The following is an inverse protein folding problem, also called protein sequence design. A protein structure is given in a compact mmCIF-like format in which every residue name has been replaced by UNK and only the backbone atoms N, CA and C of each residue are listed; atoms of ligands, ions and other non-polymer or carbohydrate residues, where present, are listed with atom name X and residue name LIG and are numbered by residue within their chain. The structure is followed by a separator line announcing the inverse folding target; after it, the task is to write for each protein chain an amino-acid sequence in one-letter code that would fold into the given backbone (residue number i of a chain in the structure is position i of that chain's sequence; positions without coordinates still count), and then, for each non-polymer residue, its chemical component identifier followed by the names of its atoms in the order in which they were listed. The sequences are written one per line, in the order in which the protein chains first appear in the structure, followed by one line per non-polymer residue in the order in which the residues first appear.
data_IF_630544198799
#
_entry.id   IF_630544198799
#
_cell.length_a   1.000
_cell.length_b   1.000
_cell.length_c   1.000
_cell.angle_alpha   90.00
_cell.angle_beta   90.00
_cell.angle_gamma   90.00
#
_symmetry.space_group_name_H-M   'P 1'
#
loop_
_entity.id
_entity.type
_entity.pdbx_description
1 polymer ?
#
# COMPACT_ATOMS: atom_id res chain seq x y z
N UNK A 1 5.82 -24.87 -7.84
CA UNK A 1 4.66 -23.99 -7.28
C UNK A 1 4.26 -23.32 -8.52
N UNK A 2 3.18 -23.37 -9.27
CA UNK A 2 2.60 -22.49 -10.28
C UNK A 2 2.70 -21.00 -9.93
N UNK A 3 3.18 -20.20 -10.99
CA UNK A 3 3.12 -18.79 -10.38
C UNK A 3 1.93 -18.35 -10.13
N UNK A 4 2.25 -17.52 -9.04
CA UNK A 4 1.04 -16.75 -8.89
C UNK A 4 0.23 -15.66 -9.51
N UNK A 5 -0.47 -15.44 -9.35
CA UNK A 5 -1.93 -14.35 -10.61
C UNK A 5 -1.76 -13.69 -8.99
N UNK A 6 -1.95 -12.28 -9.02
CA UNK A 6 -2.51 -11.05 -8.40
C UNK A 6 -3.34 -10.55 -8.86
N UNK A 7 -4.64 -10.31 -8.60
CA UNK A 7 -5.82 -9.98 -9.46
C UNK A 7 -5.75 -8.42 -8.71
N UNK A 8 -5.50 -7.11 -9.35
CA UNK A 8 -5.62 -5.74 -9.01
C UNK A 8 -6.55 -4.90 -9.55
N UNK A 9 -6.96 -3.60 -9.26
CA UNK A 9 -7.98 -3.23 -9.46
C UNK A 9 -7.06 -1.73 -10.74
N UNK A 10 -7.89 -0.90 -10.67
CA UNK A 10 -6.92 0.46 -11.43
C UNK A 10 -5.61 1.15 -10.35
N UNK A 11 -4.89 0.84 -10.84
CA UNK A 11 -3.47 1.60 -10.30
C UNK A 11 -3.40 3.27 -9.41
N UNK A 12 -4.35 3.94 -10.59
CA UNK A 12 -4.43 5.02 -9.90
C UNK A 12 -5.18 5.19 -8.35
N UNK A 13 -6.54 4.25 -8.63
CA UNK A 13 -6.92 4.57 -7.30
C UNK A 13 -7.14 3.35 -6.52
N UNK A 14 -6.63 2.05 -6.61
CA UNK A 14 -7.05 0.61 -5.99
C UNK A 14 -5.59 0.83 -4.79
N UNK A 15 -5.95 1.83 -3.24
CA UNK A 15 -4.82 1.59 -2.70
C UNK A 15 -4.79 0.35 -1.69
N UNK A 16 -5.70 -0.36 -1.63
CA UNK A 16 -5.47 -1.62 -1.80
C UNK A 16 -4.53 -2.94 -2.33
N UNK A 17 -4.58 -2.90 -3.71
CA UNK A 17 -4.14 -3.58 -4.92
C UNK A 17 -2.41 -2.90 -4.77
N UNK A 18 -2.28 -1.44 -4.52
CA UNK A 18 -1.07 -1.11 -4.30
C UNK A 18 -0.28 -1.77 -2.93
N UNK A 19 -1.01 -1.94 -1.90
CA UNK A 19 0.03 -2.72 -0.76
C UNK A 19 0.25 -4.01 -0.95
N UNK A 20 -0.88 -4.68 -1.53
CA UNK A 20 -0.14 -6.40 -2.18
C UNK A 20 0.59 -6.31 -3.04
N UNK A 21 0.73 -5.44 -3.95
CA UNK A 21 1.58 -5.38 -5.44
C UNK A 21 2.99 -5.08 -4.88
N UNK A 22 2.83 -3.91 -4.38
CA UNK A 22 4.22 -3.42 -3.37
C UNK A 22 4.94 -4.42 -2.64
N UNK A 23 4.39 -4.66 -1.82
CA UNK A 23 4.64 -5.70 -1.25
C UNK A 23 5.09 -7.39 -2.00
N UNK A 24 4.56 -7.88 -2.89
CA UNK A 24 5.53 -8.81 -3.41
C UNK A 24 6.69 -8.63 -4.33
N UNK A 25 6.16 -7.35 -4.65
CA UNK A 25 7.64 -6.79 -5.29
C UNK A 25 8.86 -6.84 -4.70
N UNK A 26 8.73 -5.72 -3.43
CA UNK A 26 9.61 -5.71 -2.27
C UNK A 26 10.14 -7.12 -1.37
N UNK A 27 9.44 -8.14 -1.76
CA UNK A 27 9.57 -9.36 -0.98
C UNK A 27 10.29 -10.66 -2.03
N UNK A 28 10.29 -9.95 -3.45
CA UNK A 28 10.91 -10.61 -4.92
C UNK A 28 10.15 -11.67 -4.90
N UNK A 29 8.61 -11.84 -4.50
CA UNK A 29 8.04 -12.93 -5.07
C UNK A 29 7.78 -12.56 -6.33
N UNK A 30 7.80 -13.73 -7.04
CA UNK A 30 7.17 -13.58 -8.74
C UNK A 30 5.76 -13.84 -8.64
N UNK A 31 5.58 -12.99 -9.50
CA UNK A 31 3.86 -13.19 -9.94
C UNK A 31 3.30 -12.87 -10.76
N UNK A 32 1.96 -13.19 -11.59
CA UNK A 32 1.69 -12.61 -13.01
C UNK A 32 0.70 -11.24 -12.11
N UNK A 33 0.41 -9.92 -13.34
CA UNK A 33 -0.84 -9.70 -12.70
C UNK A 33 -1.77 -9.65 -13.44
N UNK A 34 -2.82 -9.24 -13.51
CA UNK A 34 -4.55 -9.42 -13.87
C UNK A 34 -4.55 -7.87 -13.83
N UNK A 35 -5.06 -6.78 -14.45
CA UNK A 35 -5.96 -5.10 -14.01
C UNK A 35 -7.29 -5.74 -14.39
N UNK A 36 -8.13 -5.42 -13.62
CA UNK A 36 -9.48 -4.97 -13.56
C UNK A 36 -9.84 -3.50 -13.30
N UNK A 37 -10.99 -3.21 -14.02
CA UNK A 37 -11.91 -1.87 -14.33
C UNK A 37 -12.01 -1.90 -12.93
N UNK A 38 -12.28 -1.12 -11.99
CA UNK A 38 -13.14 -0.65 -10.89
C UNK A 38 -14.44 -0.66 -11.19
N UNK A 39 -15.46 -1.06 -10.74
CA UNK A 39 -17.00 -0.62 -11.03
C UNK A 39 -17.37 -0.50 -12.14
N UNK A 40 -16.89 -1.37 -12.91
CA UNK A 40 -17.10 -1.62 -14.27
C UNK A 40 -17.42 -3.14 -14.57
N UNK A 41 -18.52 -3.43 -15.04
CA UNK A 41 -19.17 -4.62 -15.19
C UNK A 41 -18.34 -5.78 -16.35
N UNK A 42 -17.28 -5.43 -17.10
CA UNK A 42 -16.30 -6.15 -17.50
C UNK A 42 -15.31 -7.02 -16.32
N UNK A 43 -15.61 -6.46 -15.11
CA UNK A 43 -14.91 -7.13 -14.06
C UNK A 43 -15.45 -8.19 -13.25
N UNK A 44 -17.03 -8.11 -13.65
CA UNK A 44 -17.66 -9.43 -13.28
C UNK A 44 -17.73 -10.83 -13.38
N UNK A 45 -16.78 -10.87 -14.10
CA UNK A 45 -16.48 -12.60 -14.52
C UNK A 45 -15.13 -12.75 -13.85
N UNK A 46 -14.56 -11.88 -13.58
CA UNK A 46 -13.08 -12.30 -13.30
C UNK A 46 -13.23 -12.54 -11.75
N UNK A 47 -13.95 -11.34 -11.40
CA UNK A 47 -14.30 -11.38 -9.88
C UNK A 47 -15.06 -12.72 -9.31
N UNK A 48 -16.33 -12.86 -9.73
CA UNK A 48 -17.28 -14.23 -9.71
C UNK A 48 -16.67 -15.62 -9.89
N UNK A 49 -14.95 -15.37 -10.74
CA UNK A 49 -14.46 -16.81 -10.75
C UNK A 49 -13.28 -16.70 -9.49
N UNK A 50 -12.69 -15.56 -8.90
CA UNK A 50 -11.33 -15.61 -7.70
C UNK A 50 -11.75 -14.87 -6.70
N UNK A 51 -12.48 -14.05 -6.86
CA UNK A 51 -13.43 -13.16 -5.50
C UNK A 51 -14.21 -12.94 -4.57
N UNK A 52 -14.36 -14.09 -3.87
CA UNK A 52 -15.13 -14.55 -2.84
C UNK A 52 -15.58 -13.55 -2.22
N UNK A 53 -15.14 -12.00 -2.41
CA UNK A 53 -15.76 -10.84 -1.57
C UNK A 53 -16.36 -10.00 -2.51
N UNK A 54 -16.23 -10.21 -4.08
CA UNK A 54 -16.00 -9.27 -4.93
C UNK A 54 -15.22 -8.24 -5.04
N UNK A 55 -14.56 -8.48 -4.32
CA UNK A 55 -12.95 -6.96 -4.03
C UNK A 55 -11.59 -7.77 -4.82
N UNK A 56 -11.18 -6.62 -4.78
CA UNK A 56 -9.44 -7.07 -5.16
C UNK A 56 -8.44 -5.88 -4.06
N UNK A 57 -7.48 -6.73 -3.76
CA UNK A 57 -6.96 -7.95 -4.28
C UNK A 57 -7.14 -9.00 -4.03
N UNK A 58 -6.69 -9.96 -4.95
CA UNK A 58 -6.74 -11.53 -4.75
C UNK A 58 -5.54 -11.93 -5.45
N UNK A 59 -5.06 -12.74 -4.47
CA UNK A 59 -3.80 -13.90 -4.80
C UNK A 59 -3.93 -14.95 -4.84
N UNK A 60 -4.30 -15.51 -6.28
CA UNK A 60 -4.38 -16.80 -7.15
C UNK A 60 -3.56 -17.41 -7.39
N UNK A 61 -3.38 -18.94 -6.84
CA UNK A 61 -2.17 -20.11 -7.57
C UNK A 61 -2.74 -21.34 -6.99
N UNK A 62 -1.89 -22.71 -8.10
CA UNK A 62 -2.50 -24.13 -8.22
C UNK A 62 -3.64 -24.11 -8.57
N UNK A 63 -4.22 -25.66 -8.68
CA UNK A 63 -5.15 -26.22 -9.46
C UNK A 63 -5.99 -26.94 -9.24
N UNK A 64 -7.12 -26.81 -9.32
CA UNK A 64 -8.35 -28.16 -8.95
C UNK A 64 -8.07 -27.76 -7.68
N UNK A 65 -7.95 -29.29 -6.49
CA UNK A 65 -8.05 -29.69 -5.39
C UNK A 65 -7.07 -28.93 -4.58
N UNK A 66 -5.62 -28.25 -5.24
CA UNK A 66 -4.93 -27.51 -4.55
C UNK A 66 -4.84 -25.65 -4.69
N UNK A 67 -5.97 -25.38 -5.48
CA UNK A 67 -6.20 -24.10 -5.66
C UNK A 67 -6.04 -22.68 -4.83
N UNK A 68 -4.79 -22.21 -4.38
CA UNK A 68 -4.94 -21.01 -3.23
C UNK A 68 -5.67 -19.72 -3.82
N UNK A 69 -6.90 -19.65 -2.92
CA UNK A 69 -7.05 -18.21 -2.95
C UNK A 69 -6.95 -16.91 -1.66
N UNK A 70 -6.49 -16.19 -1.71
CA UNK A 70 -6.10 -15.61 -0.84
C UNK A 70 -6.48 -14.23 -1.00
N UNK A 71 -8.17 -13.52 -0.81
CA UNK A 71 -8.78 -12.38 -0.35
C UNK A 71 -8.44 -11.53 0.70
N UNK A 72 -7.91 -10.42 0.44
CA UNK A 72 -7.46 -9.20 1.50
C UNK A 72 -5.86 -8.99 1.89
N UNK A 73 -5.87 -7.82 1.80
CA UNK A 73 -4.28 -7.74 1.99
C UNK A 73 -3.62 -7.71 2.85
N UNK A 74 -3.60 -7.80 4.25
CA UNK A 74 -3.57 -8.36 5.19
C UNK A 74 -2.65 -10.11 5.24
N UNK A 75 -4.21 -10.84 4.87
CA UNK A 75 -4.25 -11.81 4.57
C UNK A 75 -3.22 -12.27 3.72
N UNK A 76 -3.08 -11.76 2.64
CA UNK A 76 -2.18 -11.50 1.30
C UNK A 76 -0.61 -11.66 2.03
N UNK A 77 -0.12 -10.55 3.09
CA UNK A 77 1.03 -10.41 3.49
C UNK A 77 1.21 -11.52 4.53
N UNK A 78 0.45 -11.87 4.95
CA UNK A 78 0.85 -13.30 6.14
C UNK A 78 1.06 -14.37 5.22
N UNK A 79 0.07 -14.62 4.35
CA UNK A 79 0.42 -16.18 3.68
C UNK A 79 1.49 -15.97 3.07
N UNK A 80 2.03 -15.03 2.22
CA UNK A 80 3.17 -14.38 1.54
C UNK A 80 4.47 -14.75 2.32
N UNK A 81 4.16 -14.20 3.36
CA UNK A 81 5.48 -14.10 5.11
C UNK A 81 5.65 -15.82 5.08
N UNK A 82 4.29 -16.67 5.19
CA UNK A 82 4.58 -18.03 5.65
C UNK A 82 5.15 -18.87 4.38
N UNK A 83 4.72 -18.73 2.74
CA UNK A 83 4.89 -19.46 2.31
C UNK A 83 5.33 -19.55 0.93
N UNK A 84 5.59 -17.68 0.47
CA UNK A 84 5.89 -17.56 -0.72
C UNK A 84 7.17 -16.82 -0.63
N UNK A 85 7.85 -16.57 0.23
CA UNK A 85 9.05 -15.79 0.52
C UNK A 85 9.99 -16.43 1.51
N UNK A 86 11.74 -16.38 1.18
CA UNK A 86 12.66 -16.73 2.28
C UNK A 86 12.82 -14.95 3.08
N UNK A 87 12.63 -14.47 2.72
CA UNK A 87 12.26 -12.60 3.67
C UNK A 87 10.80 -13.03 4.90
N UNK A 88 11.20 -12.56 5.59
CA UNK A 88 10.45 -12.34 6.71
C UNK A 88 9.67 -10.73 6.34
N UNK A 89 8.48 -10.90 6.15
CA UNK A 89 7.83 -9.81 6.01
C UNK A 89 7.65 -8.18 7.20
N UNK A 90 7.80 -8.93 8.29
CA UNK A 90 7.52 -8.12 9.98
C UNK A 90 8.76 -7.53 10.04
N UNK A 91 10.30 -8.10 9.59
CA UNK A 91 11.16 -7.17 9.58
C UNK A 91 12.37 -6.92 8.67
N UNK A 92 11.99 -7.34 7.33
CA UNK A 92 12.55 -7.17 6.35
C UNK A 92 13.99 -8.11 6.26
N UNK A 93 14.13 -9.06 6.91
CA UNK A 93 15.56 -9.82 6.89
C UNK A 93 15.62 -11.30 6.58
N UNK A 94 16.29 -12.00 6.26
CA UNK A 94 16.47 -13.27 5.86
C UNK A 94 15.66 -14.03 6.83
N UNK A 95 14.64 -15.10 6.87
CA UNK A 95 13.85 -16.04 7.92
C UNK A 95 15.19 -17.25 8.34
N UNK A 96 16.23 -17.24 7.82
CA UNK A 96 17.05 -18.53 8.24
C UNK A 96 18.17 -17.57 8.70
N UNK A 97 18.29 -16.30 9.29
CA UNK A 97 19.11 -15.50 10.63
C UNK A 97 18.13 -15.96 11.73
N UNK A 98 18.95 -17.06 12.41
CA UNK A 98 18.13 -17.18 13.71
C UNK A 98 18.66 -16.22 14.55
N UNK A 99 19.86 -16.03 14.21
CA UNK A 99 20.51 -14.87 15.54
C UNK A 99 19.92 -13.42 15.33
N UNK A 100 19.80 -13.26 14.24
CA UNK A 100 18.58 -11.98 14.39
C UNK A 100 17.17 -12.33 14.65
N UNK A 101 16.53 -13.43 14.42
CA UNK A 101 15.23 -13.52 15.06
C UNK A 101 15.19 -13.83 17.23
N UNK A 102 16.25 -14.58 16.95
CA UNK A 102 16.45 -14.54 18.54
C UNK A 102 16.86 -13.05 19.47
N UNK A 103 17.46 -11.94 18.64
CA UNK A 103 17.44 -11.06 19.18
C UNK A 103 15.90 -9.71 19.59
N UNK A 104 15.99 -9.13 21.29
CA UNK A 104 14.79 -9.10 21.46
C UNK A 104 14.71 -7.40 20.63
N UNK A 105 15.51 -6.82 20.34
CA UNK A 105 15.04 -5.82 19.44
C UNK A 105 14.23 -6.35 17.92
N UNK A 106 14.44 -7.23 17.51
CA UNK A 106 13.87 -7.73 16.12
C UNK A 106 12.62 -7.84 17.16
N UNK A 107 11.97 -8.72 17.85
CA UNK A 107 11.10 -9.02 17.94
C UNK A 107 9.85 -8.11 18.37
N UNK A 108 10.78 -6.81 19.17
CA UNK A 108 9.96 -6.09 19.74
C UNK A 108 9.65 -4.48 18.30
N UNK A 109 10.31 -4.79 16.78
CA UNK A 109 10.20 -4.04 16.09
C UNK A 109 9.22 -4.45 15.04
N UNK A 110 9.50 -6.31 15.02
CA UNK A 110 8.00 -7.21 14.21
C UNK A 110 6.84 -6.99 15.28
N UNK A 111 6.84 -6.79 16.48
CA UNK A 111 5.45 -6.89 17.08
C UNK A 111 4.83 -5.02 16.85
N UNK A 112 5.58 -4.35 16.79
CA UNK A 112 5.14 -3.44 16.76
C UNK A 112 4.65 -3.11 15.00
N UNK A 113 5.39 -3.63 14.40
CA UNK A 113 5.09 -3.60 12.51
C UNK A 113 3.84 -4.17 12.24
N UNK A 114 3.19 -5.01 12.94
CA UNK A 114 2.54 -6.17 12.80
C UNK A 114 0.98 -5.10 13.31
N UNK A 115 1.12 -4.76 14.27
CA UNK A 115 0.26 -3.75 15.02
C UNK A 115 0.10 -2.43 14.37
N UNK A 116 0.89 -1.86 13.81
CA UNK A 116 0.58 -0.34 13.15
C UNK A 116 0.43 -1.00 11.59
N UNK A 117 0.59 -2.03 11.34
CA UNK A 117 -0.22 -2.37 9.79
C UNK A 117 -1.64 -2.95 10.03
N UNK A 118 -1.61 -3.73 11.08
CA UNK A 118 -3.26 -4.19 11.76
C UNK A 118 -4.22 -2.46 12.01
N UNK A 119 -3.74 -1.74 12.52
CA UNK A 119 -4.49 -0.90 12.34
C UNK A 119 -4.53 0.18 11.01
N UNK A 120 -3.63 0.55 10.22
CA UNK A 120 -3.71 1.19 9.07
C UNK A 120 -4.93 -0.24 8.59
N UNK A 121 -4.74 -1.22 8.50
CA UNK A 121 -6.02 -2.30 7.59
C UNK A 121 -6.91 -2.08 8.14
N UNK A 122 -7.49 -1.66 9.40
CA UNK A 122 -8.67 -1.66 10.31
C UNK A 122 -8.91 -0.34 10.36
N UNK A 123 -8.20 0.20 10.18
CA UNK A 123 -8.49 2.01 11.27
C UNK A 123 -8.62 2.83 10.39
N UNK A 124 -7.95 4.52 10.95
CA UNK A 124 -7.73 5.46 9.97
C UNK A 124 -8.82 5.75 8.94
N UNK A 125 -10.26 5.66 9.33
CA UNK A 125 -11.09 5.72 8.43
C UNK A 125 -11.29 7.55 7.72
N UNK A 126 -10.75 8.32 8.74
CA UNK A 126 -10.99 9.88 8.19
C UNK A 126 -10.17 9.89 7.16
N UNK A 127 -8.83 9.82 7.35
CA UNK A 127 -7.89 10.09 5.93
C UNK A 127 -8.45 9.22 4.87
N UNK A 128 -8.86 7.97 5.06
CA UNK A 128 -9.37 7.47 4.38
C UNK A 128 -10.55 7.21 3.19
N UNK A 129 -11.69 7.85 4.02
CA UNK A 129 -12.63 8.87 3.06
C UNK A 129 -12.59 9.71 2.40
N UNK A 130 -11.98 10.89 2.94
CA UNK A 130 -11.51 12.32 2.98
C UNK A 130 -10.71 12.34 1.87
N UNK A 131 -9.81 11.38 1.69
CA UNK A 131 -8.29 11.65 1.12
C UNK A 131 -8.76 10.41 0.04
N UNK A 132 -9.21 9.39 -0.87
CA UNK A 132 -9.07 8.22 -1.29
C UNK A 132 -7.61 8.75 -2.66
N UNK A 133 -7.20 7.19 -2.66
CA UNK A 133 -6.03 7.61 -3.60
C UNK A 133 -6.10 7.96 -4.97
N UNK A 134 -5.93 8.72 -5.69
CA UNK A 134 -5.41 9.78 -7.11
C UNK A 134 -4.05 10.09 -7.52
N UNK A 135 -3.60 9.16 -7.80
CA UNK A 135 -2.39 9.23 -7.72
C UNK A 135 -2.26 10.60 -8.95
N UNK A 136 -2.43 10.77 -9.74
CA UNK A 136 -2.57 11.84 -11.07
C UNK A 136 -2.84 12.98 -10.34
N UNK A 137 -3.61 13.54 -9.64
CA UNK A 137 -4.32 14.62 -9.19
C UNK A 137 -3.24 15.13 -8.25
N UNK A 138 -3.72 16.84 -8.27
CA UNK A 138 -3.76 17.77 -6.80
C UNK A 138 -4.97 18.07 -7.00
N UNK A 139 -5.01 17.82 -5.72
CA UNK A 139 -6.59 18.07 -4.96
C UNK A 139 -6.26 19.18 -3.95
N UNK A 140 -7.73 20.29 -3.81
CA UNK A 140 -7.77 20.78 -2.60
C UNK A 140 -9.19 20.12 -2.06
N UNK A 141 -9.04 20.10 -0.43
CA UNK A 141 -10.15 19.71 0.64
C UNK A 141 -10.28 20.67 1.39
N UNK A 142 -11.11 20.45 2.17
CA UNK A 142 -11.42 20.66 3.83
C UNK A 142 -11.67 19.25 4.55
N UNK A 143 -10.48 19.62 5.38
CA UNK A 143 -10.32 17.78 6.14
C UNK A 143 -10.64 18.31 7.13
N UNK A 144 -11.88 17.16 7.83
CA UNK A 144 -12.66 17.30 9.05
C UNK A 144 -11.35 17.04 10.51
N UNK A 145 -12.12 17.21 11.62
CA UNK A 145 -11.12 16.81 12.59
C UNK A 145 -11.15 15.35 12.76
N UNK A 146 -11.68 14.11 12.24
CA UNK A 146 -11.22 13.04 11.92
C UNK A 146 -10.13 13.26 10.96
N UNK A 147 -10.32 13.45 9.67
CA UNK A 147 -8.68 13.18 9.37
C UNK A 147 -7.46 13.67 9.55
N UNK A 148 -7.80 14.52 10.10
CA UNK A 148 -6.92 15.24 10.78
C UNK A 148 -5.61 14.76 11.40
N UNK A 149 -6.68 13.95 12.90
CA UNK A 149 -6.18 13.17 13.69
C UNK A 149 -5.91 12.14 13.52
N UNK A 150 -6.46 11.57 12.13
CA UNK A 150 -5.85 10.12 11.30
C UNK A 150 -4.09 10.70 11.01
N UNK A 151 -4.36 11.70 10.55
CA UNK A 151 -2.67 12.73 10.01
C UNK A 151 -2.06 12.40 11.01
N UNK A 152 -2.50 13.28 12.44
CA UNK A 152 -1.65 13.35 13.76
C UNK A 152 -0.52 11.96 14.52
N UNK A 153 -1.98 10.63 14.10
CA UNK A 153 -1.54 9.32 14.44
C UNK A 153 -0.61 8.64 13.60
N UNK A 154 -0.41 8.61 12.26
CA UNK A 154 0.39 8.61 10.81
C UNK A 154 1.74 9.29 11.19
N UNK A 155 1.81 10.45 11.55
CA UNK A 155 3.15 11.21 11.74
C UNK A 155 3.63 10.64 12.83
N UNK A 156 2.74 10.40 14.10
CA UNK A 156 3.45 10.11 15.70
C UNK A 156 4.04 8.35 15.53
N UNK A 157 3.11 7.26 14.96
CA UNK A 157 3.67 6.30 13.98
C UNK A 157 5.37 6.22 13.36
N UNK A 158 4.96 7.30 12.35
CA UNK A 158 6.00 7.44 11.57
C UNK A 158 7.51 8.40 12.14
N UNK A 159 7.33 8.62 13.37
CA UNK A 159 8.19 9.48 14.26
C UNK A 159 8.84 8.40 15.19
N UNK A 160 8.12 7.72 15.54
CA UNK A 160 8.49 6.55 16.60
C UNK A 160 9.39 5.92 15.76
N UNK A 161 8.73 4.70 15.00
CA UNK A 161 9.47 4.20 13.76
C UNK A 161 10.37 4.67 13.46
N UNK A 162 11.09 5.91 12.79
CA UNK A 162 12.05 6.49 12.17
C UNK A 162 13.35 6.65 13.33
N UNK A 163 13.01 7.01 14.66
CA UNK A 163 13.71 7.55 15.62
C UNK A 163 14.82 6.56 15.91
N UNK A 164 16.08 7.72 16.00
CA UNK A 164 17.34 7.21 16.23
C UNK A 164 17.59 6.01 14.91
N UNK A 165 16.85 6.33 13.45
CA UNK A 165 17.53 5.37 12.24
C UNK A 165 18.02 6.62 11.04
N UNK A 166 18.60 5.99 10.10
CA UNK A 166 19.18 6.99 8.75
C UNK A 166 17.37 7.53 7.98
N UNK A 167 18.45 8.79 7.66
CA UNK A 167 17.41 9.67 6.57
C UNK A 167 16.90 8.91 5.61
N UNK A 168 17.21 8.10 5.13
CA UNK A 168 16.59 7.28 4.17
C UNK A 168 15.95 5.98 4.55
N UNK A 169 15.88 5.82 5.72
CA UNK A 169 15.43 4.48 5.67
C UNK A 169 13.96 4.19 5.79
N UNK A 170 13.68 3.26 5.93
CA UNK A 170 12.35 2.25 5.47
C UNK A 170 11.64 2.68 7.24
N UNK A 171 10.46 2.47 7.42
CA UNK A 171 9.79 2.62 8.87
C UNK A 171 10.75 1.60 9.61
N UNK A 172 10.98 0.69 9.08
CA UNK A 172 12.23 -0.23 10.63
C UNK A 172 13.67 -0.51 10.30
N UNK A 173 13.76 0.05 9.17
CA UNK A 173 15.14 0.25 8.68
C UNK A 173 15.54 -0.70 7.48
N UNK A 174 14.63 -1.49 7.14
CA UNK A 174 14.74 -2.23 6.08
C UNK A 174 13.33 -2.10 5.47
N UNK A 175 13.09 -2.41 4.45
CA UNK A 175 11.22 -2.56 3.57
C UNK A 175 10.53 -3.68 5.15
N UNK A 176 9.72 -3.13 5.55
CA UNK A 176 8.91 -4.37 5.77
C UNK A 176 7.49 -4.11 5.40
N UNK A 177 6.52 -4.80 5.93
CA UNK A 177 4.63 -4.77 5.23
C UNK A 177 4.38 -3.31 6.05
N UNK A 178 5.15 -3.09 6.93
CA UNK A 178 4.38 -1.82 7.28
C UNK A 178 4.40 -0.58 5.93
N UNK A 179 5.53 -0.45 5.73
CA UNK A 179 6.27 0.60 4.31
C UNK A 179 5.10 0.19 3.01
N UNK A 180 4.94 -0.99 2.65
CA UNK A 180 3.64 -1.38 1.86
C UNK A 180 2.20 -1.06 2.17
N UNK A 181 1.78 -1.19 3.62
CA UNK A 181 0.71 -0.34 4.13
C UNK A 181 0.27 0.77 3.93
N UNK A 182 1.73 1.70 4.59
CA UNK A 182 1.74 3.06 4.61
C UNK A 182 1.58 3.64 3.08
N UNK A 183 2.55 3.18 1.89
CA UNK A 183 2.38 3.78 0.85
C UNK A 183 1.23 4.25 0.00
N UNK A 184 0.32 3.67 0.00
CA UNK A 184 -0.63 4.47 -0.22
C UNK A 184 -1.28 5.90 0.27
N UNK A 185 -1.05 5.84 1.77
CA UNK A 185 -0.86 7.29 2.61
C UNK A 185 -0.06 8.24 1.97
N UNK A 186 0.99 7.92 1.35
CA UNK A 186 2.13 9.04 1.12
C UNK A 186 1.71 9.45 -0.39
N UNK A 187 0.88 8.44 -1.06
CA UNK A 187 0.50 8.88 -1.92
C UNK A 187 -0.82 10.15 -2.00
N UNK A 188 -1.41 9.61 -0.59
CA UNK A 188 -2.70 10.52 -0.56
C UNK A 188 -1.94 11.88 0.16
N UNK A 189 -1.26 11.85 0.93
CA UNK A 189 -0.60 13.18 1.12
C UNK A 189 -0.09 14.01 0.16
N UNK A 190 0.80 13.05 -0.63
CA UNK A 190 1.04 14.16 -2.09
C UNK A 190 -0.06 14.47 -2.85
N UNK A 191 -1.29 14.31 -2.61
CA UNK A 191 -2.29 14.31 -3.58
C UNK A 191 -2.61 15.45 -2.91
N UNK A 192 -3.11 15.70 -1.78
CA UNK A 192 -4.17 16.61 -1.17
C UNK A 192 -3.44 17.67 0.11
N UNK A 193 -1.98 17.21 0.44
CA UNK A 193 -1.61 18.40 1.93
C UNK A 193 -1.29 19.45 1.61
N UNK A 194 -0.47 20.02 0.67
CA UNK A 194 -0.25 20.59 0.50
C UNK A 194 -1.02 22.02 0.08
N UNK A 195 -1.94 21.66 -1.36
CA UNK A 195 -2.75 22.16 -1.66
C UNK A 195 -4.06 22.31 -1.01
N UNK A 196 -3.98 21.81 0.16
CA UNK A 196 -5.22 21.69 1.43
C UNK A 196 -4.92 22.31 2.17
N UNK A 197 -3.28 22.78 2.60
CA UNK A 197 -2.42 24.01 3.56
C UNK A 197 -2.34 22.87 4.88
N UNK A 198 -2.41 21.24 4.85
CA UNK A 198 -1.72 20.03 5.75
C UNK A 198 -0.37 21.09 6.13
N UNK A 199 0.07 21.15 7.17
CA UNK A 199 1.63 21.22 7.09
C UNK A 199 2.21 19.66 8.09
N UNK A 200 2.78 19.21 7.10
CA UNK A 200 3.36 17.90 7.72
C UNK A 200 4.64 18.42 8.29
N UNK A 201 4.71 17.33 9.44
CA UNK A 201 6.32 17.11 9.79
C UNK A 201 7.42 17.26 9.32
N UNK A 202 9.02 17.13 9.59
CA UNK A 202 9.91 17.61 8.67
C UNK A 202 10.18 15.81 8.36
N UNK A 203 9.92 14.85 9.82
CA UNK A 203 9.83 13.49 9.25
C UNK A 203 9.21 12.90 8.51
N UNK A 204 7.66 13.05 8.83
CA UNK A 204 7.52 12.80 7.45
C UNK A 204 7.62 13.25 6.33
N UNK A 205 7.72 14.09 6.30
CA UNK A 205 7.96 14.85 4.91
C UNK A 205 9.40 13.98 3.87
N UNK A 206 10.06 13.64 4.74
CA UNK A 206 11.73 13.06 4.32
C UNK A 206 11.07 11.41 4.32
N UNK A 207 10.16 10.73 4.74
CA UNK A 207 9.62 9.44 4.86
C UNK A 207 8.92 9.48 3.30
N UNK A 208 8.33 10.21 3.40
CA UNK A 208 7.42 10.73 2.07
C UNK A 208 8.60 10.35 1.08
N UNK A 209 9.39 11.16 1.06
CA UNK A 209 11.03 11.05 -0.36
C UNK A 209 11.08 10.17 -0.37
N UNK A 210 11.60 9.41 0.84
CA UNK A 210 12.37 7.62 0.66
C UNK A 210 11.09 6.70 0.20
N UNK A 211 9.76 6.97 0.30
CA UNK A 211 9.17 6.05 -0.15
C UNK A 211 8.24 6.24 -1.51
N UNK A 212 8.76 8.02 -2.57
CA UNK A 212 8.18 8.11 -3.39
C UNK A 212 9.59 7.77 -4.26
N UNK A 213 10.87 7.77 -3.72
CA UNK A 213 11.92 7.40 -4.25
C UNK A 213 12.28 5.47 -4.38
N UNK A 214 11.52 4.62 -3.91
CA UNK A 214 11.27 3.48 -4.08
C UNK A 214 10.79 2.99 -5.75
N UNK A 215 11.73 2.01 -5.99
CA UNK A 215 11.51 1.77 -7.64
C UNK A 215 10.68 1.07 -7.98
N UNK A 216 10.18 0.13 -7.38
CA UNK A 216 8.45 -0.50 -7.35
C UNK A 216 7.57 0.36 -7.40
N UNK A 217 7.49 1.33 -6.33
CA UNK A 217 6.29 2.69 -6.03
C UNK A 217 6.70 3.64 -7.72
N UNK A 218 7.46 3.37 -7.91
CA UNK A 218 7.77 4.31 -9.29
C UNK A 218 7.46 3.73 -10.15
N UNK A 219 7.27 2.40 -10.65
CA UNK A 219 6.80 1.73 -11.17
C UNK A 219 5.22 1.47 -11.64
N UNK A 220 4.86 1.26 -10.18
CA UNK A 220 3.12 1.73 -9.99
C UNK A 220 2.61 2.70 -10.64
N UNK A 221 3.43 3.99 -9.86
CA UNK A 221 3.10 5.10 -10.48
C UNK A 221 3.23 5.83 -12.34
N UNK A 222 4.19 5.16 -12.45
CA UNK A 222 3.62 5.56 -13.94
C UNK A 222 2.79 4.66 -14.86
N UNK A 223 2.66 3.37 -14.50
CA UNK A 223 1.64 2.48 -14.99
C UNK A 223 0.11 3.31 -14.50
N UNK A 224 0.05 3.92 -13.21
CA UNK A 224 -1.20 4.41 -13.07
C UNK A 224 -1.02 5.90 -13.41
N UNK A 225 -0.14 6.30 -14.32
CA UNK A 225 -0.89 7.71 -15.07
C UNK A 225 -0.94 7.86 -16.89
N UNK A 226 -1.04 5.93 -17.36
CA UNK A 226 -1.01 5.50 -18.57
C UNK A 226 -2.66 5.22 -18.25
N UNK A 227 -3.26 5.21 -17.01
CA UNK A 227 -4.63 4.77 -16.95
C UNK A 227 -5.71 5.94 -17.31
N UNK A 228 -6.37 5.82 -18.09
CA UNK A 228 -7.08 6.64 -18.65
C UNK A 228 -8.83 6.39 -18.02
N UNK A 229 -9.48 5.67 -17.08
CA UNK A 229 -10.45 5.50 -16.33
C UNK A 229 -10.30 6.44 -15.60
N UNK A 230 -11.49 6.82 -15.56
CA UNK A 230 -12.51 8.07 -14.47
C UNK A 230 -13.03 7.54 -13.12
N UNK A 231 -12.88 7.05 -11.63
CA UNK A 231 -13.83 6.67 -10.82
C UNK A 231 -14.53 7.67 -10.02
N UNK A 232 -15.84 8.59 -10.48
CA UNK A 232 -15.99 9.94 -9.82
C UNK A 232 -16.02 10.05 -8.18
N UNK A 233 -16.24 8.53 -7.91
CA UNK A 233 -16.62 8.64 -6.12
C UNK A 233 -14.80 9.05 -5.81
N UNK A 234 -14.22 8.74 -6.25
CA UNK A 234 -12.33 8.90 -6.02
C UNK A 234 -11.86 10.26 -6.72
N UNK A 235 -12.49 10.80 -7.31
CA UNK A 235 -12.19 12.24 -7.64
C UNK A 235 -12.44 13.44 -6.62
N UNK A 236 -12.18 13.09 -5.34
CA UNK A 236 -12.25 13.86 -3.93
C UNK A 236 -11.71 15.53 -4.25
N UNK A 237 -12.45 16.41 -3.45
CA UNK A 237 -11.92 17.85 -3.68
C UNK A 237 -12.18 18.66 -5.17
N UNK A 238 -11.58 19.73 -4.58
CA UNK A 238 -11.37 20.73 -5.75
C UNK A 238 -9.73 19.80 -6.90
N UNK A 239 -10.05 19.24 -7.94
CA UNK A 239 -9.11 19.28 -8.76
C UNK A 239 -8.23 20.37 -9.36
N UNK A 240 -7.09 20.62 -8.89
CA UNK A 240 -6.45 21.40 -9.29
C UNK A 240 -5.58 21.38 -10.46
N UNK A 241 -5.04 20.15 -10.51
CA UNK A 241 -4.52 19.64 -11.60
C UNK A 241 -4.44 18.36 -11.85
N UNK A 242 -3.40 17.59 -13.20
CA UNK A 242 -3.97 16.63 -13.43
C UNK A 242 -2.63 15.79 -14.32
N UNK A 243 -1.91 15.23 -13.95
CA UNK A 243 -0.65 14.29 -14.56
C UNK A 243 -0.73 13.44 -15.53
N UNK A 244 -0.13 12.73 -16.10
CA UNK A 244 -0.18 11.46 -17.12
C UNK A 244 -1.04 11.60 -18.22
N UNK A 245 -1.68 10.86 -18.94
CA UNK A 245 -2.21 10.61 -19.83
C UNK A 245 -3.06 11.44 -20.49
N UNK A 246 -3.93 12.20 -19.02
CA UNK A 246 -5.46 12.94 -19.04
C UNK A 246 -4.92 14.32 -18.37
N UNK A 247 -3.75 14.72 -19.00
CA UNK A 247 -3.46 15.98 -18.64
C UNK A 247 -3.76 16.81 -20.08
N UNK A 248 -4.38 17.77 -19.45
CA UNK A 248 -4.37 18.71 -20.49
C UNK A 248 -3.72 19.44 -21.01
#
# INVERSE_FOLDING_TARGET
MQKPLLIIGNKNYSSWSLRAWLLLKAFNIDFDEQLIELFHPSATAILDEHAPTGKVPVLVYGQDDEKVTVWDTLAIAIHANDYLTELDLWTGLKKSDTDAKSDTSTRINSAYCQSIVAEMHSGLTGIRSEMPMNIRATAKIQPSNACLNDIARIEDIFADCLKNRATDSYLFGSFTAADAFFAPVILRLQTYADASGIVLKSTTKQYCETILNDPYLQAWREAALEETRVIKEDEAGEILSVVGVLAD
#
